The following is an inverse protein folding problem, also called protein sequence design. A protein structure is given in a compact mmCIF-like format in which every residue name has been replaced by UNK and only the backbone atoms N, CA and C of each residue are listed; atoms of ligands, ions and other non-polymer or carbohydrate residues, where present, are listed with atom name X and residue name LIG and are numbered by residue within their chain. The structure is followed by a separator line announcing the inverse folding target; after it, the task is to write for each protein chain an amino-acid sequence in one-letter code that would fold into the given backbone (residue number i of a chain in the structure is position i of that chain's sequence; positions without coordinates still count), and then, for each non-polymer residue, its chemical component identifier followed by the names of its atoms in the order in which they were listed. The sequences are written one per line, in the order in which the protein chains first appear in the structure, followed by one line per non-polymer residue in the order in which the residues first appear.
data_IF_070964700903
#
_entry.id   IF_070964700903
#
_cell.length_a   1.000
_cell.length_b   1.000
_cell.length_c   1.000
_cell.angle_alpha   90.00
_cell.angle_beta   90.00
_cell.angle_gamma   90.00
#
_symmetry.space_group_name_H-M   'P 1'
#
loop_
_entity.id
_entity.type
_entity.pdbx_description
1 polymer ?
#
# COMPACT_ATOMS: atom_id res chain seq x y z
N UNK A 1 21.74 -17.61 27.27
CA UNK A 1 22.58 -16.65 27.73
C UNK A 1 21.65 -15.25 27.79
N UNK A 2 20.26 -15.31 29.03
CA UNK A 2 19.36 -14.48 29.15
C UNK A 2 19.89 -12.73 29.29
N UNK A 3 19.89 -11.95 29.08
CA UNK A 3 21.08 -10.53 28.87
C UNK A 3 20.27 -10.32 30.49
N UNK A 4 21.44 -9.21 30.86
CA UNK A 4 21.28 -8.57 32.14
C UNK A 4 20.53 -7.66 32.24
N UNK A 5 19.42 -7.57 33.33
CA UNK A 5 18.30 -6.47 33.48
C UNK A 5 18.96 -4.94 33.46
N UNK A 6 18.58 -4.07 33.35
CA UNK A 6 18.39 -2.67 33.20
C UNK A 6 18.87 -2.24 34.59
N UNK A 7 20.03 -1.26 34.93
CA UNK A 7 20.50 -1.26 36.14
C UNK A 7 19.57 0.25 35.86
N UNK A 8 19.57 0.72 37.34
CA UNK A 8 19.42 2.19 37.57
C UNK A 8 19.90 3.45 36.99
N UNK A 9 21.46 3.38 37.11
CA UNK A 9 21.85 4.25 36.11
C UNK A 9 22.05 4.25 34.66
N UNK A 10 21.25 2.63 33.96
CA UNK A 10 21.65 2.53 32.56
C UNK A 10 20.04 3.38 31.95
N UNK A 11 19.13 3.25 33.41
CA UNK A 11 17.53 3.60 32.79
C UNK A 11 18.04 5.34 32.71
N UNK A 12 18.47 5.81 33.90
CA UNK A 12 18.86 7.05 33.42
C UNK A 12 19.39 7.93 32.33
N UNK A 13 20.81 7.00 32.20
CA UNK A 13 21.49 7.42 30.90
C UNK A 13 20.80 7.40 29.35
N UNK A 14 19.52 6.23 29.69
CA UNK A 14 18.99 6.03 28.55
C UNK A 14 17.55 7.18 28.10
N UNK A 15 17.19 7.35 29.61
CA UNK A 15 16.03 8.31 29.74
C UNK A 15 16.32 9.85 29.25
N UNK A 16 17.59 9.82 29.62
CA UNK A 16 18.23 11.41 29.73
C UNK A 16 17.77 12.00 27.83
N UNK A 17 18.06 11.66 26.81
CA UNK A 17 17.71 11.98 26.07
C UNK A 17 16.09 12.68 25.35
N UNK A 18 15.47 11.44 25.97
CA UNK A 18 14.03 11.87 25.62
C UNK A 18 13.15 12.82 26.57
N UNK A 19 13.66 12.76 27.70
CA UNK A 19 13.57 13.61 29.16
C UNK A 19 14.01 14.87 28.37
N UNK A 20 14.92 15.45 27.77
CA UNK A 20 15.55 16.67 27.67
C UNK A 20 14.41 16.80 26.28
N UNK A 21 13.61 15.94 25.46
CA UNK A 21 12.78 16.33 24.53
C UNK A 21 11.45 16.23 25.07
N UNK A 22 11.46 16.81 26.35
CA UNK A 22 10.26 16.60 27.21
C UNK A 22 9.05 15.43 27.00
N UNK A 23 9.92 14.08 26.81
CA UNK A 23 9.35 12.61 26.84
C UNK A 23 9.09 11.80 28.32
N UNK A 24 7.98 11.73 28.99
CA UNK A 24 8.90 11.05 30.39
C UNK A 24 8.73 9.73 30.26
N UNK A 25 9.54 8.93 30.90
CA UNK A 25 9.80 7.52 30.96
C UNK A 25 8.50 7.21 31.76
N UNK A 26 7.32 5.99 31.52
CA UNK A 26 6.31 5.16 32.24
C UNK A 26 7.00 4.07 32.67
N UNK A 27 7.42 4.14 34.61
CA UNK A 27 7.81 3.34 34.37
C UNK A 27 6.77 1.54 34.73
N UNK A 28 5.55 2.15 35.20
CA UNK A 28 4.76 0.53 34.95
C UNK A 28 4.63 0.26 33.29
N UNK A 29 4.94 0.76 32.09
CA UNK A 29 4.92 -0.23 31.24
C UNK A 29 6.12 -0.39 30.53
N UNK A 30 7.37 0.16 31.71
CA UNK A 30 8.71 -0.23 31.43
C UNK A 30 8.99 -1.38 31.58
N UNK A 31 9.85 -2.57 30.89
CA UNK A 31 10.52 -3.82 31.53
C UNK A 31 11.73 -4.00 31.33
N UNK A 32 12.51 -3.67 32.45
CA UNK A 32 13.92 -4.25 32.69
C UNK A 32 14.20 -5.17 32.46
N UNK A 33 14.34 -6.39 32.47
CA UNK A 33 13.88 -7.55 32.78
C UNK A 33 14.25 -8.07 30.98
N UNK A 34 12.97 -7.34 30.22
CA UNK A 34 13.32 -7.32 28.50
C UNK A 34 13.77 -6.15 28.07
N UNK A 35 14.71 -5.61 29.30
CA UNK A 35 15.94 -3.94 28.82
C UNK A 35 14.76 -3.15 27.51
N UNK A 36 13.54 -3.07 28.10
CA UNK A 36 12.59 -1.98 27.29
C UNK A 36 12.43 -0.92 28.40
N UNK A 37 12.52 0.45 27.66
CA UNK A 37 11.59 1.40 28.19
C UNK A 37 10.32 1.84 27.61
N UNK A 38 9.39 2.35 28.16
CA UNK A 38 8.20 2.98 27.57
C UNK A 38 8.11 4.35 27.88
N UNK A 39 8.04 5.11 26.85
CA UNK A 39 7.66 6.79 27.26
C UNK A 39 6.10 7.29 26.89
N UNK A 40 5.68 7.52 28.05
CA UNK A 40 4.52 8.49 28.76
C UNK A 40 3.76 8.16 27.16
N UNK A 41 2.12 8.56 26.84
CA UNK A 41 1.76 8.69 25.45
C UNK A 41 1.24 10.44 25.18
N UNK A 42 1.63 10.58 24.35
CA UNK A 42 1.20 11.85 23.81
C UNK A 42 0.13 12.24 22.62
N UNK A 43 -0.46 13.07 22.73
CA UNK A 43 -1.44 13.32 21.52
C UNK A 43 -0.65 14.24 19.94
N UNK A 44 -0.80 13.90 19.31
CA UNK A 44 -0.74 14.50 17.93
C UNK A 44 -1.46 14.76 16.97
N UNK A 45 -2.11 15.78 16.33
CA UNK A 45 -2.93 16.43 15.69
C UNK A 45 -2.83 15.84 14.62
N UNK A 46 -3.59 14.91 13.63
CA UNK A 46 -3.84 14.31 12.45
C UNK A 46 -4.02 15.70 11.71
N UNK A 47 -3.41 16.16 10.73
CA UNK A 47 -3.67 17.06 9.69
C UNK A 47 -4.34 16.73 8.70
N UNK A 48 -5.64 17.24 7.74
CA UNK A 48 -6.01 16.82 6.52
C UNK A 48 -4.90 16.60 5.42
N UNK A 49 -4.87 15.84 4.66
CA UNK A 49 -4.15 16.13 3.46
C UNK A 49 -3.81 17.24 2.82
N UNK A 50 -2.66 17.89 2.86
CA UNK A 50 -2.57 19.43 2.21
C UNK A 50 -2.92 18.70 0.63
N UNK A 51 -3.33 19.35 -0.46
CA UNK A 51 -3.45 18.85 -1.77
C UNK A 51 -2.47 19.57 -2.08
N UNK A 52 -1.77 20.82 -1.93
CA UNK A 52 -1.04 21.20 -2.17
C UNK A 52 0.47 20.89 -2.65
N UNK A 53 0.76 19.34 -2.53
CA UNK A 53 1.87 18.45 -2.61
C UNK A 53 1.49 17.76 -4.27
N UNK A 54 0.81 18.19 -5.26
CA UNK A 54 0.67 17.86 -6.39
C UNK A 54 1.34 19.17 -7.54
N UNK A 55 2.05 18.61 -8.26
CA UNK A 55 3.30 19.53 -9.13
C UNK A 55 2.65 21.27 -9.45
N UNK A 56 3.18 21.68 -9.53
CA UNK A 56 2.70 23.23 -9.65
C UNK A 56 2.35 24.02 -10.75
N UNK A 57 2.25 22.93 -11.87
CA UNK A 57 2.63 22.94 -13.40
C UNK A 57 1.14 23.12 -14.03
N UNK A 58 0.27 23.04 -13.27
CA UNK A 58 -1.80 23.20 -14.06
C UNK A 58 -2.61 23.69 -13.37
N UNK A 59 -2.51 25.08 -12.76
CA UNK A 59 -3.28 25.76 -12.08
C UNK A 59 -4.11 26.86 -13.01
N UNK A 60 -4.80 26.77 -13.86
CA UNK A 60 -6.38 27.60 -14.43
C UNK A 60 -7.17 27.91 -13.73
N UNK A 61 -7.71 28.92 -13.42
CA UNK A 61 -8.65 29.50 -13.27
C UNK A 61 -9.97 29.37 -13.04
N UNK A 62 -10.35 28.02 -12.07
CA UNK A 62 -11.00 27.75 -11.57
C UNK A 62 -11.25 27.58 -9.85
N UNK A 63 -10.42 28.74 -9.30
CA UNK A 63 -9.60 28.58 -7.53
C UNK A 63 -10.86 28.28 -6.59
N UNK A 64 -11.91 29.28 -6.72
CA UNK A 64 -12.78 29.68 -5.66
C UNK A 64 -13.97 28.23 -5.09
N UNK A 65 -14.15 27.76 -6.73
CA UNK A 65 -15.53 26.20 -5.79
C UNK A 65 -14.55 25.21 -5.72
N UNK A 66 -13.28 24.99 -5.76
CA UNK A 66 -12.52 23.80 -6.06
C UNK A 66 -11.53 23.96 -4.50
N UNK A 67 -11.40 25.25 -3.99
CA UNK A 67 -11.02 25.53 -2.91
C UNK A 67 -12.59 24.47 -1.79
N UNK A 68 -13.45 25.74 -1.89
CA UNK A 68 -14.72 25.11 -0.82
C UNK A 68 -15.17 23.85 -0.81
N UNK A 69 -15.13 22.81 -2.14
CA UNK A 69 -15.22 21.69 -2.29
C UNK A 69 -14.47 20.88 -1.18
N UNK A 70 -12.92 21.41 -1.70
CA UNK A 70 -12.01 20.71 -0.86
C UNK A 70 -11.90 20.84 0.55
N UNK A 71 -12.32 21.99 1.22
CA UNK A 71 -12.48 22.64 2.31
C UNK A 71 -13.70 21.42 2.59
N UNK A 72 -14.80 21.35 2.09
CA UNK A 72 -15.53 20.37 2.34
C UNK A 72 -15.78 18.82 2.26
N UNK A 73 -14.53 18.84 1.93
CA UNK A 73 -14.29 17.09 1.70
C UNK A 73 -13.02 16.68 2.56
N UNK A 74 -12.24 18.22 3.08
CA UNK A 74 -11.70 17.80 4.69
C UNK A 74 -12.27 18.07 6.04
N UNK A 75 -13.52 18.58 5.74
CA UNK A 75 -14.37 18.14 6.89
C UNK A 75 -14.78 17.09 7.25
N UNK A 76 -14.96 16.03 5.87
CA UNK A 76 -15.12 14.54 6.17
C UNK A 76 -14.47 14.14 6.00
N UNK A 77 -13.15 14.17 6.57
CA UNK A 77 -11.80 13.51 6.70
C UNK A 77 -11.83 12.95 7.94
N UNK A 78 -11.41 11.49 8.02
CA UNK A 78 -11.76 11.34 9.60
C UNK A 78 -10.47 11.75 10.37
N UNK A 79 -10.11 12.96 10.62
CA UNK A 79 -8.68 13.51 11.62
C UNK A 79 -8.63 13.48 12.83
N UNK A 80 -9.24 12.14 13.45
CA UNK A 80 -9.07 11.89 14.76
C UNK A 80 -7.44 11.81 15.25
N UNK A 81 -7.81 12.48 16.48
CA UNK A 81 -6.04 12.51 17.20
C UNK A 81 -5.62 11.16 17.25
N UNK A 82 -4.32 11.40 17.01
CA UNK A 82 -3.13 10.23 17.34
C UNK A 82 -2.60 10.35 18.38
N UNK A 83 -2.47 9.10 19.12
CA UNK A 83 -1.84 8.71 20.31
C UNK A 83 -0.83 8.19 20.02
N UNK A 84 0.62 8.72 20.55
CA UNK A 84 1.98 8.82 20.02
C UNK A 84 2.50 7.46 21.57
N UNK A 85 3.01 6.72 20.98
CA UNK A 85 4.18 5.86 22.03
C UNK A 85 5.37 5.62 21.62
N UNK A 86 6.53 6.12 22.40
CA UNK A 86 7.59 5.41 22.13
C UNK A 86 8.00 4.44 22.64
N UNK A 87 8.71 3.33 22.37
CA UNK A 87 9.73 2.17 23.23
C UNK A 87 11.01 2.10 22.32
N UNK A 88 11.74 1.90 23.47
CA UNK A 88 13.48 1.75 23.39
C UNK A 88 13.70 0.51 23.75
N UNK A 89 13.98 -0.40 23.01
CA UNK A 89 14.64 -1.59 23.40
C UNK A 89 16.03 -1.87 23.70
N UNK A 90 17.11 -2.51 24.25
CA UNK A 90 18.28 -2.16 24.59
C UNK A 90 18.77 -3.92 24.30
N UNK A 91 19.94 -3.95 23.51
CA UNK A 91 19.95 -5.32 22.82
C UNK A 91 21.41 -5.98 23.83
N UNK A 92 21.32 -5.07 24.32
CA UNK A 92 23.15 -5.26 25.79
C UNK A 92 24.22 -5.50 25.27
N UNK A 93 24.07 -5.33 23.39
CA UNK A 93 25.58 -5.10 22.65
C UNK A 93 25.64 -3.71 22.49
N UNK A 94 24.99 -2.89 23.09
CA UNK A 94 25.38 -0.92 22.90
C UNK A 94 24.70 -0.87 21.57
N UNK A 95 23.66 -1.52 20.96
CA UNK A 95 22.78 -1.45 20.08
C UNK A 95 21.54 -1.27 20.45
N UNK A 96 20.06 -0.16 20.07
CA UNK A 96 19.12 0.21 20.70
C UNK A 96 18.24 0.24 19.87
N UNK A 97 17.35 -0.44 19.57
CA UNK A 97 15.97 -0.16 18.52
C UNK A 97 14.97 0.99 18.93
N UNK A 98 14.22 2.02 18.34
CA UNK A 98 13.73 3.07 19.09
C UNK A 98 12.53 2.57 17.79
N UNK A 99 11.38 2.63 18.88
CA UNK A 99 9.70 2.49 18.31
C UNK A 99 9.04 3.37 18.05
N UNK A 100 8.59 4.14 17.31
CA UNK A 100 7.57 5.00 17.46
C UNK A 100 6.56 4.27 16.83
N UNK A 101 5.49 4.40 18.02
CA UNK A 101 4.09 3.65 17.15
C UNK A 101 2.85 4.86 17.47
N UNK A 102 2.07 4.89 16.39
CA UNK A 102 0.89 5.40 16.39
C UNK A 102 -0.15 5.30 16.02
N UNK A 103 -1.09 5.65 16.69
CA UNK A 103 -2.27 4.88 16.79
C UNK A 103 -3.54 5.99 16.56
N UNK A 104 -4.35 5.82 15.89
CA UNK A 104 -5.54 6.59 15.34
C UNK A 104 -6.78 6.14 16.00
N UNK A 105 -7.93 6.82 16.20
CA UNK A 105 -8.95 6.68 16.51
C UNK A 105 -10.33 5.65 16.23
N UNK A 106 -9.48 5.20 15.07
CA UNK A 106 -10.45 4.09 14.28
C UNK A 106 -9.66 2.72 14.32
N UNK A 107 -8.60 3.25 15.04
CA UNK A 107 -7.67 1.40 15.79
C UNK A 107 -6.85 0.92 15.17
N UNK A 108 -6.65 1.86 13.05
CA UNK A 108 -5.12 1.84 13.33
C UNK A 108 -3.90 2.45 13.66
N UNK A 109 -3.23 1.21 13.57
CA UNK A 109 -1.69 1.79 13.80
C UNK A 109 -0.55 1.63 12.79
N UNK A 110 0.47 2.39 13.17
CA UNK A 110 1.63 2.65 12.14
C UNK A 110 2.85 2.24 12.99
N UNK A 111 3.76 1.76 12.75
CA UNK A 111 4.70 1.84 13.13
C UNK A 111 6.25 3.33 12.33
N UNK A 112 7.18 3.37 13.32
CA UNK A 112 8.52 3.69 12.45
C UNK A 112 9.58 3.27 13.43
N UNK A 113 10.40 2.22 12.85
CA UNK A 113 11.11 1.72 13.61
C UNK A 113 13.07 2.39 13.51
N UNK A 114 13.35 2.40 14.02
CA UNK A 114 15.25 2.96 13.99
C UNK A 114 15.86 2.13 14.52
N UNK A 115 17.18 1.78 14.09
CA UNK A 115 17.90 0.77 14.46
C UNK A 115 19.45 1.31 15.02
N UNK A 116 20.19 1.67 16.05
CA UNK A 116 21.57 2.13 15.86
C UNK A 116 22.10 2.27 17.52
N UNK A 117 23.54 2.55 17.46
CA UNK A 117 24.24 2.55 18.94
C UNK A 117 23.89 3.69 19.61
N UNK A 118 23.47 4.89 19.41
CA UNK A 118 23.42 6.29 19.77
C UNK A 118 21.59 6.58 20.02
N UNK A 119 20.98 6.30 21.52
CA UNK A 119 19.89 7.06 21.82
C UNK A 119 19.16 8.15 21.66
N UNK A 120 20.39 9.43 21.68
CA UNK A 120 19.55 10.65 21.29
C UNK A 120 19.71 10.80 19.82
N UNK A 121 20.38 10.49 18.64
CA UNK A 121 20.63 10.13 17.31
C UNK A 121 19.51 9.41 17.23
N UNK A 122 18.88 8.49 17.45
CA UNK A 122 17.44 7.83 17.18
C UNK A 122 16.26 8.45 16.93
N UNK A 123 16.11 8.98 18.48
CA UNK A 123 15.01 9.97 18.70
C UNK A 123 15.59 11.17 18.18
N UNK A 124 16.40 11.57 17.17
CA UNK A 124 16.56 13.02 16.23
C UNK A 124 15.71 12.23 14.86
N UNK A 125 16.56 11.18 14.86
CA UNK A 125 15.61 10.52 13.78
C UNK A 125 14.66 9.65 12.67
N UNK A 126 13.55 9.77 13.92
CA UNK A 126 12.29 9.72 14.35
C UNK A 126 11.71 11.03 14.66
N UNK A 127 11.93 11.75 15.40
CA UNK A 127 11.08 13.05 15.64
C UNK A 127 11.41 13.92 13.64
N UNK A 128 12.43 13.59 13.58
CA UNK A 128 12.90 13.93 11.83
C UNK A 128 11.41 13.69 10.68
N UNK A 129 10.81 12.69 11.22
CA UNK A 129 9.67 12.08 10.27
C UNK A 129 8.40 12.52 10.82
N UNK A 130 7.78 12.95 10.06
CA UNK A 130 6.90 13.78 10.59
C UNK A 130 5.41 12.76 11.02
N UNK A 131 4.96 12.78 11.97
CA UNK A 131 3.31 11.76 11.86
C UNK A 131 2.60 11.51 10.89
N UNK A 132 2.72 12.93 9.86
CA UNK A 132 1.42 12.98 8.70
C UNK A 132 2.14 12.34 7.88
N UNK A 133 3.49 11.51 7.47
CA UNK A 133 3.91 10.55 7.08
C UNK A 133 3.63 9.49 7.35
N UNK A 134 3.22 8.82 8.60
CA UNK A 134 3.00 7.76 9.38
C UNK A 134 1.14 7.51 9.20
N UNK A 135 0.26 8.68 9.07
CA UNK A 135 -1.16 8.67 8.97
C UNK A 135 -1.26 9.58 7.94
N UNK A 136 -2.31 9.03 6.64
CA UNK A 136 -3.35 10.27 6.31
C UNK A 136 -4.77 10.49 6.42
N UNK A 137 -5.45 11.42 6.15
CA UNK A 137 -7.14 10.71 6.17
C UNK A 137 -7.13 11.10 5.25
N UNK A 138 -8.45 10.54 4.47
CA UNK A 138 -9.31 11.32 3.35
C UNK A 138 -10.55 10.88 3.64
N UNK A 139 -11.53 11.46 2.51
CA UNK A 139 -12.75 11.14 2.75
C UNK A 139 -13.19 9.83 2.80
N UNK A 140 -13.59 9.33 3.80
CA UNK A 140 -13.93 8.11 3.87
C UNK A 140 -12.86 6.93 4.14
N UNK A 141 -11.64 7.43 3.98
CA UNK A 141 -10.56 6.66 4.01
C UNK A 141 -9.58 7.22 5.29
N UNK A 142 -8.42 6.30 5.68
CA UNK A 142 -7.33 6.51 6.78
C UNK A 142 -6.61 5.95 6.43
N UNK A 143 -5.36 6.01 5.94
CA UNK A 143 -3.90 4.93 5.82
C UNK A 143 -2.79 5.55 6.67
N UNK A 144 -2.62 4.14 6.97
CA UNK A 144 -1.95 3.86 8.31
C UNK A 144 -0.20 3.32 7.82
N UNK A 145 0.96 3.82 7.64
CA UNK A 145 1.82 3.53 7.25
C UNK A 145 2.98 3.61 7.66
N UNK A 146 3.78 2.22 8.13
CA UNK A 146 4.78 1.92 8.93
C UNK A 146 6.22 1.86 8.13
N UNK A 147 7.39 2.37 8.60
CA UNK A 147 8.66 2.29 7.95
C UNK A 147 9.42 1.97 8.86
N UNK A 148 10.88 1.73 8.31
CA UNK A 148 11.91 1.65 8.89
C UNK A 148 13.07 2.13 8.08
N UNK A 149 13.54 3.36 9.32
CA UNK A 149 14.97 3.79 8.99
C UNK A 149 16.17 3.19 9.21
N UNK A 150 16.39 2.66 8.01
CA UNK A 150 18.12 1.97 7.97
C UNK A 150 19.13 2.83 7.60
N UNK A 151 20.06 2.82 8.27
CA UNK A 151 20.86 3.78 7.57
C UNK A 151 20.33 4.92 8.60
N UNK A 152 21.45 6.47 7.35
CA UNK A 152 20.98 7.58 7.61
C UNK A 152 20.10 8.56 6.52
N UNK A 153 19.77 8.12 5.45
CA UNK A 153 19.38 8.71 4.28
C UNK A 153 17.66 8.87 4.43
N UNK A 154 17.03 7.88 4.23
CA UNK A 154 14.87 7.84 3.99
C UNK A 154 14.77 6.87 4.64
N UNK A 155 13.37 6.45 5.03
CA UNK A 155 12.55 5.94 5.66
C UNK A 155 12.00 4.89 4.37
N UNK A 156 12.13 3.49 4.76
CA UNK A 156 11.56 2.42 3.73
C UNK A 156 10.15 1.99 4.27
N UNK A 157 9.55 2.10 3.55
CA UNK A 157 7.94 1.73 3.97
C UNK A 157 7.96 -0.08 3.89
N UNK A 158 7.46 -0.29 4.99
CA UNK A 158 7.28 -2.09 5.16
C UNK A 158 5.80 -2.63 5.00
N UNK A 159 4.99 -2.16 5.30
CA UNK A 159 3.43 -2.30 5.65
C UNK A 159 2.70 -0.96 5.20
N UNK A 160 1.63 -0.82 4.40
CA UNK A 160 1.00 0.33 4.74
C UNK A 160 -0.66 -0.87 4.99
N UNK A 161 -1.31 -0.25 5.17
CA UNK A 161 -2.91 -0.38 6.08
C UNK A 161 -4.15 0.52 5.82
N UNK A 162 -4.79 0.43 4.83
CA UNK A 162 -5.72 1.40 4.71
C UNK A 162 -7.08 0.72 4.95
N UNK A 163 -7.73 1.62 5.50
CA UNK A 163 -9.35 1.43 6.01
C UNK A 163 -10.29 2.12 5.39
N UNK A 164 -11.33 1.14 4.08
CA UNK A 164 -12.21 2.27 3.95
C UNK A 164 -13.34 1.38 3.77
N UNK A 165 -14.77 2.09 4.54
CA UNK A 165 -16.38 1.80 4.32
C UNK A 165 -16.05 0.36 4.72
N UNK A 166 -15.51 -0.27 5.70
CA UNK A 166 -15.91 -1.66 6.21
C UNK A 166 -14.32 -2.71 5.51
N UNK A 167 -13.56 -2.43 4.96
CA UNK A 167 -12.74 -3.01 3.93
C UNK A 167 -10.96 -2.44 5.32
N UNK A 168 -10.21 -3.15 5.10
CA UNK A 168 -9.07 -3.17 5.43
C UNK A 168 -8.16 -3.96 4.40
N UNK A 169 -7.73 -2.96 3.38
CA UNK A 169 -6.42 -3.49 2.79
C UNK A 169 -4.92 -2.99 3.65
N UNK A 170 -4.48 -4.35 4.09
CA UNK A 170 -2.85 -4.04 3.89
C UNK A 170 -2.00 -4.78 2.77
N UNK A 171 -0.83 -3.86 2.95
CA UNK A 171 0.40 -3.89 1.67
C UNK A 171 1.60 -3.85 2.29
N UNK A 172 2.28 -5.00 2.20
CA UNK A 172 3.40 -5.98 2.77
C UNK A 172 4.41 -5.36 1.77
N UNK A 173 5.53 -4.55 2.19
CA UNK A 173 6.52 -4.36 1.17
C UNK A 173 7.90 -5.13 1.89
N UNK A 174 8.54 -5.86 0.96
CA UNK A 174 9.61 -6.71 0.84
C UNK A 174 11.08 -5.65 1.18
N UNK A 175 12.12 -6.22 1.80
CA UNK A 175 13.02 -5.03 1.60
C UNK A 175 14.00 -5.58 0.70
N UNK A 176 13.69 -7.09 0.07
CA UNK A 176 14.70 -7.88 -1.31
C UNK A 176 14.06 -7.03 -2.08
N UNK A 177 15.19 -6.45 -3.25
CA UNK A 177 14.81 -5.98 -4.37
C UNK A 177 14.66 -6.64 -5.61
N UNK A 178 13.18 -6.27 -6.53
CA UNK A 178 12.75 -7.09 -7.11
C UNK A 178 11.31 -8.14 -6.99
N UNK A 179 11.28 -8.16 -5.29
CA UNK A 179 10.15 -9.06 -5.16
C UNK A 179 9.04 -7.79 -4.89
N UNK A 180 7.60 -8.13 -5.49
CA UNK A 180 6.74 -7.13 -5.34
C UNK A 180 6.21 -7.04 -4.17
N UNK A 181 5.21 -6.22 -3.74
CA UNK A 181 4.58 -6.00 -2.76
C UNK A 181 3.42 -7.19 -2.49
N UNK A 182 2.96 -7.86 -1.36
CA UNK A 182 1.46 -8.88 -1.27
C UNK A 182 0.76 -7.74 -0.65
N UNK A 183 -0.31 -7.86 -1.20
CA UNK A 183 -1.93 -7.35 -0.74
C UNK A 183 -3.00 -8.13 -0.46
N UNK A 184 -3.38 -8.13 1.04
CA UNK A 184 -4.19 -8.85 1.16
C UNK A 184 -5.67 -7.40 1.68
N UNK A 185 -6.92 -8.16 1.09
CA UNK A 185 -8.13 -7.02 1.68
C UNK A 185 -8.66 -8.04 2.62
N UNK A 186 -9.24 -7.39 3.56
CA UNK A 186 -9.97 -8.22 4.65
C UNK A 186 -11.18 -7.33 4.95
N UNK A 187 -12.37 -8.35 5.75
CA UNK A 187 -13.39 -7.25 6.41
C UNK A 187 -13.22 -6.75 7.45
N UNK A 188 -13.19 -5.89 7.51
CA UNK A 188 -13.38 -5.20 9.41
C UNK A 188 -14.12 -5.96 10.39
N UNK A 189 -14.96 -5.96 10.02
CA UNK A 189 -16.21 -6.43 10.55
C UNK A 189 -16.59 -8.07 10.20
N UNK A 190 -17.05 -8.70 10.69
CA UNK A 190 -17.82 -10.12 10.13
C UNK A 190 -18.84 -10.11 9.65
N UNK A 191 -18.94 -10.51 8.40
CA UNK A 191 -20.37 -10.85 8.04
C UNK A 191 -20.59 -11.17 6.65
N UNK A 192 -21.54 -11.40 6.38
CA UNK A 192 -21.36 -11.79 4.52
C UNK A 192 -20.69 -11.35 3.58
N UNK A 193 -19.40 -11.60 3.01
CA UNK A 193 -18.80 -11.60 2.34
C UNK A 193 -18.98 -10.44 1.11
N UNK A 194 -18.59 -9.26 1.03
CA UNK A 194 -18.65 -8.56 -0.13
C UNK A 194 -18.15 -9.30 -1.76
N UNK A 195 -18.93 -8.51 -2.70
CA UNK A 195 -19.47 -9.38 -3.78
C UNK A 195 -18.01 -8.46 -4.67
N UNK A 196 -16.89 -8.73 -4.12
CA UNK A 196 -15.58 -7.50 -5.68
C UNK A 196 -15.39 -8.32 -6.54
N UNK A 197 -15.05 -7.80 -7.35
CA UNK A 197 -14.36 -7.85 -8.78
C UNK A 197 -12.94 -8.16 -8.65
N UNK A 198 -12.87 -8.98 -9.49
CA UNK A 198 -11.37 -10.15 -9.57
C UNK A 198 -10.46 -8.54 -9.49
N UNK A 199 -11.21 -7.74 -10.60
CA UNK A 199 -10.55 -6.37 -11.99
C UNK A 199 -9.86 -5.09 -10.19
N UNK A 200 -10.88 -4.82 -9.76
CA UNK A 200 -10.99 -4.07 -8.66
C UNK A 200 -9.96 -3.01 -8.14
N UNK A 201 -8.68 -4.09 -8.21
CA UNK A 201 -7.05 -3.32 -8.28
C UNK A 201 -6.40 -3.27 -9.29
N UNK A 202 -6.83 -4.40 -10.28
CA UNK A 202 -6.13 -4.01 -11.61
C UNK A 202 -6.37 -3.00 -12.42
N UNK A 203 -7.64 -2.45 -12.51
CA UNK A 203 -7.57 -1.54 -12.67
C UNK A 203 -7.28 -0.20 -12.89
N UNK A 204 -6.09 -0.10 -11.75
CA UNK A 204 -5.60 0.88 -11.28
C UNK A 204 -4.15 0.86 -12.01
N UNK A 205 -3.98 0.12 -12.87
CA UNK A 205 -2.66 -0.19 -14.22
C UNK A 205 -2.10 -1.56 -13.73
N UNK A 206 -0.70 -1.12 -14.98
CA UNK A 206 0.51 -2.59 -14.92
C UNK A 206 0.83 -3.24 -14.42
N UNK A 207 1.05 -2.51 -13.02
CA UNK A 207 1.80 -3.09 -11.60
C UNK A 207 0.72 -3.53 -10.87
N UNK A 208 -0.77 -3.46 -11.06
CA UNK A 208 -1.78 -4.25 -10.14
C UNK A 208 -2.04 -5.62 -10.51
N UNK A 209 -1.87 -6.36 -9.65
CA UNK A 209 -2.57 -7.77 -9.94
C UNK A 209 -3.93 -8.09 -9.65
N UNK A 210 -4.66 -9.04 -10.14
CA UNK A 210 -6.26 -9.15 -9.78
C UNK A 210 -6.04 -10.03 -8.14
N UNK A 211 -7.26 -9.50 -8.08
CA UNK A 211 -8.28 -9.87 -6.73
C UNK A 211 -8.05 -11.63 -6.59
N UNK A 212 -7.97 -12.25 -6.02
CA UNK A 212 -7.73 -14.15 -5.86
C UNK A 212 -8.48 -13.62 -4.18
N UNK A 213 -9.82 -14.87 -4.61
CA UNK A 213 -10.26 -15.14 -3.10
C UNK A 213 -10.03 -16.14 -2.37
N UNK A 214 -9.46 -15.52 -0.81
CA UNK A 214 -8.88 -16.45 -0.16
C UNK A 214 -10.13 -16.68 1.04
N UNK A 215 -9.93 -17.96 1.83
CA UNK A 215 -10.76 -17.92 3.03
C UNK A 215 -10.45 -16.77 3.72
N UNK A 216 -9.62 -15.99 4.15
CA UNK A 216 -9.89 -14.89 4.86
C UNK A 216 -9.97 -13.45 4.58
N UNK A 217 -10.36 -13.64 2.80
CA UNK A 217 -10.42 -12.21 2.35
C UNK A 217 -10.41 -12.56 1.12
N UNK A 218 -9.26 -11.65 0.62
CA UNK A 218 -8.81 -11.65 -0.74
C UNK A 218 -7.32 -11.18 -0.91
N UNK A 219 -6.20 -11.57 -1.69
CA UNK A 219 -5.00 -11.53 -1.79
C UNK A 219 -4.62 -11.09 -3.16
N UNK A 220 -4.31 -10.02 -3.57
CA UNK A 220 -3.48 -9.84 -4.79
C UNK A 220 -1.79 -9.09 -4.59
N UNK A 221 -1.34 -8.76 -5.82
CA UNK A 221 0.30 -7.94 -5.79
C UNK A 221 0.26 -6.93 -6.43
N UNK A 222 1.23 -6.32 -5.57
CA UNK A 222 1.61 -5.20 -6.37
C UNK A 222 2.92 -5.05 -7.44
N UNK A 223 3.30 -4.83 -7.95
CA UNK A 223 5.07 -4.58 -8.61
C UNK A 223 5.54 -3.44 -8.25
N UNK A 224 6.99 -3.44 -7.57
CA UNK A 224 7.32 -2.50 -7.30
C UNK A 224 9.11 -2.32 -7.72
N UNK A 225 9.60 -1.34 -8.86
CA UNK A 225 10.69 -1.29 -9.18
C UNK A 225 11.11 -0.20 -8.28
N UNK A 226 12.68 -0.73 -8.95
CA UNK A 226 13.85 0.53 -8.63
C UNK A 226 14.48 -0.07 -7.18
N UNK A 227 15.21 1.02 -6.69
CA UNK A 227 16.03 1.04 -5.13
C UNK A 227 14.96 1.26 -4.41
N UNK A 228 14.98 1.49 -2.96
CA UNK A 228 14.02 0.77 -1.55
C UNK A 228 13.55 2.84 -1.40
N UNK A 229 14.43 3.73 -1.81
CA UNK A 229 13.87 5.42 -1.52
C UNK A 229 12.47 5.19 -3.36
N UNK A 230 12.64 4.80 -4.19
CA UNK A 230 11.81 4.73 -5.36
C UNK A 230 10.78 3.44 -4.92
N UNK A 231 11.38 2.60 -4.23
CA UNK A 231 9.98 1.17 -3.86
C UNK A 231 8.82 1.95 -3.06
N UNK A 232 9.67 2.68 -2.19
CA UNK A 232 8.99 3.50 -1.09
C UNK A 232 7.48 4.34 -1.69
N UNK A 233 8.47 5.27 -2.13
CA UNK A 233 7.41 6.65 -2.53
C UNK A 233 6.02 5.89 -3.75
N UNK A 234 6.33 5.10 -4.17
CA UNK A 234 5.83 4.15 -5.35
C UNK A 234 4.49 3.47 -4.28
N UNK A 235 5.21 2.52 -3.55
CA UNK A 235 4.50 2.08 -2.72
C UNK A 235 3.04 3.24 -1.76
N UNK A 236 3.86 4.37 -1.59
CA UNK A 236 2.90 5.37 -0.64
C UNK A 236 2.02 6.07 -1.82
N UNK A 237 2.44 6.11 -3.05
CA UNK A 237 1.44 6.58 -3.53
C UNK A 237 0.03 5.93 -4.12
N UNK A 238 0.50 4.47 -4.58
CA UNK A 238 -0.14 3.23 -4.94
C UNK A 238 -1.05 3.05 -3.38
N UNK A 239 -0.99 2.70 -2.60
CA UNK A 239 -1.58 2.92 -1.26
C UNK A 239 -2.85 4.15 -1.05
N UNK A 240 -2.38 5.78 -1.91
CA UNK A 240 -3.16 6.65 -1.90
C UNK A 240 -3.89 6.82 -2.70
N UNK A 241 -3.46 6.05 -3.95
CA UNK A 241 -4.62 5.59 -4.98
C UNK A 241 -5.38 4.49 -4.70
N UNK A 242 -5.33 3.79 -4.19
CA UNK A 242 -5.82 2.67 -3.52
C UNK A 242 -7.10 2.68 -2.65
N UNK A 243 -6.42 3.95 -1.64
CA UNK A 243 -7.69 3.94 -0.45
C UNK A 243 -8.39 5.07 -1.05
N UNK A 244 -8.52 6.17 -2.33
CA UNK A 244 -9.22 6.93 -2.92
C UNK A 244 -9.95 5.87 -3.94
N UNK A 245 -9.43 4.98 -4.26
CA UNK A 245 -10.70 4.14 -5.54
C UNK A 245 -11.72 3.28 -4.61
N UNK A 246 -11.15 2.48 -3.48
CA UNK A 246 -11.56 2.18 -2.67
C UNK A 246 -12.91 2.71 -1.80
N UNK A 247 -12.51 3.81 -1.27
CA UNK A 247 -13.64 4.48 -1.10
C UNK A 247 -14.76 5.19 -1.77
N UNK A 248 -14.23 5.71 -3.47
CA UNK A 248 -15.02 5.90 -3.83
C UNK A 248 -15.86 4.72 -4.59
N UNK A 249 -15.43 3.42 -4.72
CA UNK A 249 -16.04 2.43 -5.43
C UNK A 249 -16.95 1.22 -4.38
N UNK A 250 -16.84 2.26 -3.02
CA UNK A 250 -17.51 1.10 -2.16
C UNK A 250 -18.97 2.32 -1.56
N UNK A 251 -18.58 3.70 -1.46
CA UNK A 251 -19.58 4.34 -1.53
C UNK A 251 -20.82 4.20 -2.86
N UNK A 252 -20.33 3.85 -3.97
CA UNK A 252 -21.18 3.83 -5.08
C UNK A 252 -21.95 2.53 -5.55
N UNK A 253 -22.83 2.40 -6.42
CA UNK A 253 -23.58 0.94 -6.61
C UNK A 253 -22.43 0.18 -7.50
N UNK A 254 -22.61 -1.32 -7.62
CA UNK A 254 -21.85 -1.70 -8.45
C UNK A 254 -21.52 -1.20 -9.65
N UNK A 255 -22.48 -0.78 -10.17
CA UNK A 255 -23.43 -0.97 -11.64
C UNK A 255 -22.07 0.29 -12.12
N UNK A 256 -21.58 1.56 -11.16
CA UNK A 256 -20.93 2.51 -11.54
C UNK A 256 -19.09 2.48 -11.95
N UNK A 257 -19.03 1.09 -10.80
CA UNK A 257 -17.49 0.83 -10.91
C UNK A 257 -17.15 0.19 -12.48
N UNK A 258 -18.30 -0.48 -13.20
CA UNK A 258 -18.45 -0.92 -13.88
C UNK A 258 -18.72 0.14 -15.29
N UNK A 259 -19.27 0.56 -15.14
CA UNK A 259 -19.28 1.86 -16.14
C UNK A 259 -18.11 2.63 -16.13
N UNK A 260 -17.51 3.01 -15.10
CA UNK A 260 -16.29 3.84 -14.85
C UNK A 260 -14.80 3.19 -15.46
N UNK A 261 -14.92 2.51 -15.22
CA UNK A 261 -13.96 1.13 -15.69
C UNK A 261 -14.24 0.67 -16.71
N UNK A 262 -14.55 0.59 -17.64
CA UNK A 262 -15.29 -0.43 -18.89
C UNK A 262 -13.96 -0.71 -19.76
N UNK A 263 -13.01 0.38 -19.73
CA UNK A 263 -11.73 0.33 -20.77
C UNK A 263 -10.54 -0.41 -20.14
N UNK A 264 -10.53 -0.09 -18.53
CA UNK A 264 -9.52 -0.56 -17.67
C UNK A 264 -9.93 -1.98 -17.30
N UNK A 265 -11.06 -2.31 -17.40
CA UNK A 265 -11.57 -3.77 -17.27
C UNK A 265 -11.23 -4.62 -18.60
N UNK A 266 -11.38 -4.19 -19.89
CA UNK A 266 -11.03 -4.63 -20.77
C UNK A 266 -9.44 -4.46 -21.25
N UNK A 267 -8.83 -3.73 -21.14
CA UNK A 267 -7.22 -4.24 -20.38
C UNK A 267 -6.65 -4.93 -19.97
N UNK A 268 -7.68 -5.36 -18.68
CA UNK A 268 -6.87 -6.48 -17.36
C UNK A 268 -7.29 -7.93 -18.45
N UNK A 269 -8.33 -7.69 -18.77
CA UNK A 269 -8.77 -9.08 -19.72
C UNK A 269 -8.09 -9.71 -21.05
N UNK A 270 -7.54 -8.23 -21.92
CA UNK A 270 -6.28 -8.24 -22.81
C UNK A 270 -4.94 -8.56 -22.30
N UNK A 271 -4.66 -8.45 -21.33
CA UNK A 271 -3.55 -8.75 -20.39
C UNK A 271 -3.35 -10.53 -19.90
N UNK A 272 -4.34 -10.75 -19.64
CA UNK A 272 -4.71 -11.84 -18.98
C UNK A 272 -4.43 -13.14 -20.16
N UNK A 273 -5.04 -12.35 -21.61
CA UNK A 273 -4.89 -13.25 -22.43
C UNK A 273 -3.46 -13.18 -22.97
N UNK A 274 -2.63 -12.18 -22.89
CA UNK A 274 -1.51 -12.60 -23.52
C UNK A 274 -0.48 -14.26 -23.31
N UNK A 275 -0.66 -14.81 -22.08
CA UNK A 275 0.02 -16.14 -22.03
C UNK A 275 -0.90 -16.85 -23.09
N UNK A 276 -2.12 -17.01 -23.61
CA UNK A 276 -3.07 -17.77 -24.46
C UNK A 276 -2.89 -17.16 -25.91
N UNK A 277 -2.34 -15.98 -26.00
CA UNK A 277 -2.15 -15.02 -27.22
C UNK A 277 -0.78 -16.03 -27.82
N UNK A 278 0.67 -16.61 -27.22
CA UNK A 278 1.47 -17.12 -27.52
C UNK A 278 1.14 -18.09 -28.24
N UNK A 279 0.64 -19.45 -27.35
CA UNK A 279 0.51 -20.61 -28.51
C UNK A 279 -0.55 -20.26 -29.75
N UNK A 280 -1.59 -19.85 -29.44
CA UNK A 280 -2.64 -19.38 -30.90
C UNK A 280 -1.58 -19.20 -31.85
N UNK A 281 -0.95 -17.85 -31.33
CA UNK A 281 -0.11 -16.93 -32.46
C UNK A 281 0.96 -18.11 -33.46
N UNK A 282 1.91 -18.75 -32.12
CA UNK A 282 2.27 -19.88 -32.68
C UNK A 282 1.72 -20.73 -33.78
N UNK A 283 0.52 -21.20 -33.87
CA UNK A 283 -0.23 -21.99 -34.75
C UNK A 283 -0.25 -21.18 -35.91
N UNK A 284 -0.81 -20.21 -35.62
CA UNK A 284 -1.55 -18.74 -37.00
C UNK A 284 0.16 -19.02 -37.88
N UNK A 285 1.19 -18.58 -37.13
CA UNK A 285 2.26 -18.51 -38.05
C UNK A 285 2.42 -19.45 -38.78
N UNK A 286 2.53 -20.87 -38.05
CA UNK A 286 2.83 -21.90 -38.67
C UNK A 286 1.76 -22.37 -39.65
N UNK A 287 0.11 -22.18 -39.88
CA UNK A 287 -0.39 -22.49 -40.75
C UNK A 287 -0.71 -21.03 -42.06
N UNK A 288 0.08 -19.71 -41.50
CA UNK A 288 0.29 -18.77 -42.32
C UNK A 288 1.22 -18.78 -43.45
N UNK A 289 2.70 -19.84 -43.30
CA UNK A 289 3.90 -19.92 -43.52
C UNK A 289 3.66 -20.29 -45.26
N UNK A 290 3.05 -21.17 -45.76
CA UNK A 290 2.47 -21.23 -47.28
C UNK A 290 1.84 -20.16 -48.00
N UNK A 291 1.72 -19.35 -47.18
CA UNK A 291 0.56 -18.29 -48.04
C UNK A 291 1.54 -16.74 -48.31
N UNK A 292 2.22 -16.98 -47.50
CA UNK A 292 3.79 -15.70 -47.77
C UNK A 292 4.61 -16.07 -48.37
N UNK A 293 4.62 -15.04 -49.48
CA UNK A 293 6.53 -15.01 -50.09
C UNK A 293 7.55 -14.50 -48.90
N UNK A 294 7.92 -15.21 -48.49
CA UNK A 294 9.28 -15.06 -47.00
C UNK A 294 9.94 -14.09 -47.97
N UNK A 295 10.57 -14.21 -48.89
CA UNK A 295 11.80 -13.47 -48.96
C UNK A 295 11.69 -11.98 -49.37
N UNK A 296 10.18 -11.09 -50.15
CA UNK A 296 9.68 -10.03 -50.05
C UNK A 296 9.03 -9.37 -49.55
N UNK A 297 8.31 -10.21 -48.10
CA UNK A 297 7.21 -9.50 -47.34
C UNK A 297 7.81 -9.01 -45.78
N UNK A 298 8.23 -7.49 -45.85
CA UNK A 298 8.30 -6.89 -44.77
C UNK A 298 6.93 -7.79 -43.28
N UNK A 299 6.01 -7.67 -43.49
CA UNK A 299 4.82 -8.41 -42.72
C UNK A 299 5.16 -9.47 -42.14
N UNK A 300 6.29 -10.27 -42.86
CA UNK A 300 6.52 -11.88 -42.41
C UNK A 300 7.62 -12.01 -41.09
N UNK A 301 7.92 -10.97 -41.43
CA UNK A 301 9.33 -10.57 -40.25
C UNK A 301 8.71 -10.18 -38.77
N UNK A 302 7.78 -9.64 -39.41
CA UNK A 302 6.69 -8.90 -38.54
C UNK A 302 6.27 -9.94 -37.74
N UNK A 303 4.87 -10.57 -38.22
CA UNK A 303 4.58 -11.51 -37.80
C UNK A 303 5.49 -12.88 -36.65
N UNK A 304 6.58 -13.26 -37.44
CA UNK A 304 7.45 -14.01 -36.96
C UNK A 304 7.84 -13.69 -35.59
N UNK A 305 8.39 -12.45 -35.58
CA UNK A 305 8.44 -11.91 -33.79
C UNK A 305 7.60 -12.05 -33.00
N UNK A 306 6.19 -12.12 -33.42
CA UNK A 306 5.46 -11.52 -31.99
C UNK A 306 5.47 -12.96 -31.31
N UNK A 307 5.52 -13.77 -31.36
CA UNK A 307 5.24 -15.02 -30.53
C UNK A 307 6.42 -14.41 -29.82
N UNK A 308 8.03 -14.24 -30.23
CA UNK A 308 9.17 -13.92 -28.80
C UNK A 308 8.65 -12.82 -28.02
N UNK A 309 7.86 -11.57 -28.91
CA UNK A 309 7.57 -10.05 -28.33
C UNK A 309 6.21 -10.80 -27.08
N UNK A 310 5.33 -11.64 -27.36
CA UNK A 310 4.20 -12.33 -26.23
C UNK A 310 4.69 -12.68 -25.42
N UNK A 311 5.83 -13.85 -25.48
CA UNK A 311 6.54 -14.37 -24.16
C UNK A 311 7.77 -13.44 -23.60
N UNK A 312 8.15 -11.97 -24.36
CA UNK A 312 8.84 -11.30 -23.49
C UNK A 312 7.83 -10.50 -22.57
N UNK A 313 6.54 -10.49 -23.22
CA UNK A 313 5.51 -9.60 -22.51
C UNK A 313 4.84 -10.50 -21.30
N UNK A 314 5.05 -11.63 -21.63
CA UNK A 314 4.50 -12.91 -20.54
C UNK A 314 5.25 -12.47 -18.85
N UNK A 315 6.84 -12.45 -19.31
CA UNK A 315 7.64 -12.28 -18.05
C UNK A 315 7.02 -10.98 -17.35
N UNK A 316 6.59 -10.13 -17.83
CA UNK A 316 5.92 -8.84 -17.27
C UNK A 316 4.94 -8.58 -16.83
N UNK A 317 4.26 -9.85 -17.11
CA UNK A 317 2.80 -10.08 -16.08
C UNK A 317 3.32 -10.90 -14.93
N UNK A 318 2.95 -10.30 -13.60
CA UNK A 318 2.73 -10.62 -12.58
C UNK A 318 1.99 -11.91 -12.04
N UNK A 319 1.28 -12.30 -12.15
CA UNK A 319 0.22 -13.85 -12.69
C UNK A 319 1.13 -14.58 -13.05
N UNK A 320 0.88 -15.73 -12.43
CA UNK A 320 0.79 -17.29 -12.79
C UNK A 320 0.24 -16.83 -13.94
N UNK A 321 0.58 -17.89 -15.29
CA UNK A 321 -0.37 -17.78 -16.54
C UNK A 321 -1.23 -18.71 -15.98
N UNK A 322 -2.17 -18.24 -16.31
CA UNK A 322 -3.83 -19.26 -16.71
C UNK A 322 -4.11 -19.35 -17.72
N UNK A 323 -4.39 -20.47 -18.42
CA UNK A 323 -5.20 -20.91 -19.78
C UNK A 323 -6.05 -21.06 -19.47
N UNK A 324 -7.17 -20.43 -19.12
CA UNK A 324 -8.81 -19.89 -19.26
C UNK A 324 -8.96 -18.24 -20.07
N UNK A 325 -9.82 -19.09 -20.59
CA UNK A 325 -10.47 -17.63 -21.37
C UNK A 325 -11.11 -16.38 -20.79
N UNK A 326 -10.91 -15.65 -20.46
CA UNK A 326 -11.30 -14.58 -19.44
C UNK A 326 -12.20 -13.96 -19.42
N UNK A 327 -13.19 -13.88 -18.84
CA UNK A 327 -15.01 -13.38 -18.96
C UNK A 327 -15.07 -12.25 -19.02
N UNK A 328 -15.54 -11.36 -20.40
CA UNK A 328 -15.38 -9.94 -20.36
C UNK A 328 -16.52 -9.71 -19.20
N UNK A 329 -15.74 -8.39 -19.19
CA UNK A 329 -16.48 -7.53 -18.31
C UNK A 329 -18.16 -7.10 -18.78
N UNK A 330 -19.32 -7.69 -17.37
CA UNK A 330 -20.94 -7.60 -18.15
C UNK A 330 -20.90 -6.14 -17.25
N UNK A 331 -21.79 -5.18 -17.12
CA UNK A 331 -22.30 -4.61 -15.91
C UNK A 331 -23.29 -5.30 -14.96
N UNK A 332 -22.91 -5.30 -13.78
CA UNK A 332 -23.54 -5.56 -12.62
C UNK A 332 -25.17 -5.24 -12.11
N UNK A 333 -25.88 -6.00 -12.37
CA UNK A 333 -27.32 -5.47 -12.17
C UNK A 333 -27.86 -5.68 -10.04
N UNK A 334 -26.76 -5.68 -9.56
CA UNK A 334 -26.41 -5.98 -8.00
C UNK A 334 -26.77 -4.57 -7.73
N UNK A 335 -27.71 -4.30 -6.53
CA UNK A 335 -28.23 -2.71 -5.74
C UNK A 335 -26.77 -2.36 -4.89
N UNK A 336 -26.09 -3.25 -4.55
CA UNK A 336 -25.47 -2.80 -3.44
C UNK A 336 -23.73 -3.95 -3.47
N UNK A 337 -23.08 -3.55 -3.08
CA UNK A 337 -21.35 -4.51 -2.91
C UNK A 337 -22.04 -5.75 -2.16
N UNK A 338 -23.29 -5.55 -0.59
CA UNK A 338 -22.96 -6.34 0.04
C UNK A 338 -24.12 -7.05 -0.57
N UNK A 339 -24.01 -8.54 -0.74
CA UNK A 339 -24.93 -9.48 -0.72
C UNK A 339 -26.62 -9.07 0.03
N UNK A 340 -27.40 -9.21 -0.88
CA UNK A 340 -28.85 -9.10 0.43
C UNK A 340 -28.58 -10.32 1.04
N UNK A 341 -28.83 -9.82 2.38
CA UNK A 341 -29.01 -11.06 3.53
C UNK A 341 -30.97 -11.49 2.94
N UNK A 342 -30.10 -12.68 2.50
CA UNK A 342 -31.66 -13.24 2.11
C UNK A 342 -32.01 -13.92 3.28
N UNK A 343 -33.15 -13.46 3.69
CA UNK A 343 -34.38 -13.89 4.77
C UNK A 343 -34.24 -15.73 4.25
#
# INVERSE_FOLDING_TARGET
MTPQPLTHHEIIGLAEPFTRGGRQVDLAASNRLERRLVFKRAERALQPADERSADPAAASVAAPLAASLAASLAALADTGPLTEVLHLDSFGTGTFRLTRTLTHASGLQATLEAMGPEPAALLARVDAVPPQRQFRAGPRFVVARSYALEGAATPVLRRGVVQADGLNLTMTVSAVRGVSADITLAQTTPGPALALPEDLLAVLGWDWARLIRKPAGWASKMRLRGGAARRTHTAEAALDRAAAHLAQTLAEPPARFHERHVAARRGVVLRRAIPLMTPVLLVITVLALPRFDVDNSPLWVLLYHVPTVCILLSFRLQELPQFEIPPWPRRSQAVSWRPASGT
#
